data_IF_374306437601
#
_entry.id   IF_374306437601
#
_cell.length_a   1.000
_cell.length_b   1.000
_cell.length_c   1.000
_cell.angle_alpha   90.00
_cell.angle_beta   90.00
_cell.angle_gamma   90.00
#
_symmetry.space_group_name_H-M   'P 1'
#
loop_
_entity.id
_entity.type
_entity.pdbx_description
1 polymer ?
#
# COMPACT_ATOMS: atom_id res chain seq x y z
N UNK A 1 -9.57 -72.57 12.41
CA UNK A 1 -9.12 -72.85 13.27
C UNK A 1 -8.62 -71.92 14.12
N UNK A 2 -9.24 -71.13 15.36
CA UNK A 2 -8.85 -70.00 16.07
C UNK A 2 -7.87 -69.61 16.60
N UNK A 3 -7.57 -68.73 17.13
CA UNK A 3 -7.51 -67.82 18.10
C UNK A 3 -7.77 -66.18 18.32
N UNK A 4 -8.71 -65.76 18.90
CA UNK A 4 -8.66 -64.43 19.82
C UNK A 4 -7.92 -63.84 20.95
N UNK A 5 -7.66 -62.91 20.73
CA UNK A 5 -6.17 -61.95 22.10
C UNK A 5 -7.28 -61.13 22.18
N UNK A 6 -8.23 -60.62 23.37
CA UNK A 6 -8.27 -59.34 23.97
C UNK A 6 -7.52 -59.14 24.86
N UNK A 7 -6.96 -58.05 25.02
CA UNK A 7 -6.39 -57.73 26.06
C UNK A 7 -7.27 -56.18 26.53
N UNK A 8 -7.80 -56.87 27.64
CA UNK A 8 -8.71 -54.73 28.48
C UNK A 8 -7.54 -53.94 29.04
N UNK A 9 -7.99 -53.51 29.02
CA UNK A 9 -7.06 -52.14 30.06
C UNK A 9 -7.68 -51.40 30.86
N UNK A 10 -7.52 -51.13 32.03
CA UNK A 10 -8.58 -50.47 32.84
C UNK A 10 -7.98 -48.95 32.86
N UNK A 11 -9.37 -48.52 33.73
CA UNK A 11 -9.18 -47.07 33.66
C UNK A 11 -8.90 -46.66 35.09
N UNK A 12 -8.19 -45.24 35.36
CA UNK A 12 -7.41 -44.92 36.16
C UNK A 12 -8.06 -43.78 36.52
N UNK A 13 -8.82 -43.31 36.87
CA UNK A 13 -9.88 -41.69 37.53
C UNK A 13 -8.55 -40.94 38.52
N UNK A 14 -8.14 -39.91 38.11
CA UNK A 14 -7.66 -39.49 39.18
C UNK A 14 -8.32 -37.89 39.38
N UNK A 15 -9.02 -37.37 40.31
CA UNK A 15 -9.52 -36.21 40.00
C UNK A 15 -8.76 -35.33 40.58
N UNK A 16 -8.55 -33.97 40.51
CA UNK A 16 -8.06 -32.61 40.97
C UNK A 16 -8.98 -31.46 41.15
N UNK A 17 -9.53 -30.88 42.47
CA UNK A 17 -10.08 -30.17 43.09
C UNK A 17 -10.16 -28.33 42.25
N UNK A 18 -11.03 -28.14 42.13
CA UNK A 18 -11.31 -26.21 41.26
C UNK A 18 -10.36 -25.55 42.75
N UNK A 19 -9.89 -24.61 42.33
CA UNK A 19 -9.38 -24.00 43.17
C UNK A 19 -9.87 -22.65 42.19
N UNK A 20 -10.46 -21.60 42.43
CA UNK A 20 -10.79 -20.58 41.60
C UNK A 20 -9.91 -19.58 43.01
N UNK A 21 -9.28 -18.95 42.08
CA UNK A 21 -8.46 -17.41 42.58
C UNK A 21 -8.91 -16.49 41.46
N UNK A 22 -10.15 -15.12 41.43
CA UNK A 22 -9.69 -14.28 41.01
C UNK A 22 -8.73 -13.38 41.50
N UNK A 23 -7.84 -12.97 40.31
CA UNK A 23 -6.88 -11.83 40.04
C UNK A 23 -7.62 -10.78 39.14
N UNK A 24 -7.20 -9.30 40.03
CA UNK A 24 -8.00 -7.95 39.05
C UNK A 24 -7.44 -7.88 37.97
N UNK A 25 -7.69 -7.18 37.19
CA UNK A 25 -7.34 -6.64 35.64
C UNK A 25 -6.52 -5.64 35.99
N UNK A 26 -4.85 -5.65 35.61
CA UNK A 26 -4.27 -4.79 35.61
C UNK A 26 -3.65 -3.81 34.00
N UNK A 27 -4.29 -3.61 33.07
CA UNK A 27 -3.96 -2.91 32.04
C UNK A 27 -2.83 -2.12 32.30
N UNK A 28 -1.59 -2.84 31.68
CA UNK A 28 -0.25 -2.54 31.17
C UNK A 28 0.12 -3.41 30.13
N UNK A 29 -0.40 -2.50 28.91
CA UNK A 29 0.29 -2.84 27.84
C UNK A 29 2.03 -2.30 27.25
N UNK A 30 2.88 -3.32 27.73
CA UNK A 30 4.32 -2.90 27.66
C UNK A 30 4.52 -2.57 26.03
N UNK A 31 4.54 -1.90 25.20
CA UNK A 31 4.88 -1.42 24.07
C UNK A 31 6.46 -2.09 24.45
N UNK A 32 7.50 -3.27 23.90
CA UNK A 32 8.39 -3.78 23.72
C UNK A 32 9.45 -2.77 22.75
N UNK A 33 9.82 -1.80 23.47
CA UNK A 33 11.53 -0.93 23.14
C UNK A 33 12.18 -2.03 22.46
N UNK A 34 12.66 -2.11 21.57
CA UNK A 34 13.88 -3.07 20.84
C UNK A 34 14.71 -2.42 21.18
N UNK A 35 16.33 -2.51 20.94
CA UNK A 35 17.33 -1.96 21.73
C UNK A 35 18.04 -0.50 21.04
N UNK A 36 17.20 -0.38 19.92
CA UNK A 36 17.80 1.17 19.21
C UNK A 36 16.75 2.17 19.37
N UNK A 37 17.25 3.00 19.66
CA UNK A 37 16.97 4.23 20.65
C UNK A 37 15.92 4.77 19.57
N UNK A 38 14.54 5.23 19.83
CA UNK A 38 13.32 5.59 19.31
C UNK A 38 13.88 7.37 19.40
N UNK A 39 14.25 8.08 17.75
CA UNK A 39 14.71 9.40 17.86
C UNK A 39 13.69 10.52 18.85
N UNK A 40 13.94 11.91 19.37
CA UNK A 40 13.48 12.68 19.62
C UNK A 40 13.08 13.84 19.18
N UNK A 41 11.57 13.15 18.72
CA UNK A 41 11.24 14.06 17.45
C UNK A 41 9.19 13.95 17.22
N UNK A 42 8.60 14.17 17.89
CA UNK A 42 7.11 13.87 17.62
C UNK A 42 6.78 13.71 16.74
N UNK A 43 5.30 12.87 16.41
CA UNK A 43 4.96 12.25 14.83
C UNK A 43 4.77 14.04 14.46
N UNK A 44 5.46 13.50 12.35
CA UNK A 44 5.38 14.31 11.78
C UNK A 44 3.87 14.53 11.19
N UNK A 45 3.39 15.70 10.96
CA UNK A 45 2.35 16.05 10.71
C UNK A 45 1.98 15.90 9.18
N UNK A 46 0.86 15.24 8.94
CA UNK A 46 0.30 15.09 7.22
C UNK A 46 0.46 16.50 6.58
N UNK A 47 0.31 16.58 5.44
CA UNK A 47 0.01 17.81 4.23
C UNK A 47 -1.18 18.27 5.00
N UNK A 48 -2.09 18.00 5.18
CA UNK A 48 -3.29 18.73 5.83
C UNK A 48 -3.13 19.40 6.93
N UNK A 49 -3.00 18.22 7.92
CA UNK A 49 -2.42 18.10 9.30
C UNK A 49 -1.57 19.80 9.89
N UNK A 50 -0.85 19.74 8.62
CA UNK A 50 -0.25 20.77 8.39
C UNK A 50 -0.52 22.47 8.04
N UNK A 51 -1.47 22.09 7.54
CA UNK A 51 -2.24 23.42 6.64
C UNK A 51 -2.34 23.22 5.40
N UNK A 52 -1.65 22.36 4.59
CA UNK A 52 -1.33 22.28 3.23
C UNK A 52 -2.74 21.55 2.67
N UNK A 53 -4.27 22.13 2.06
CA UNK A 53 -5.16 21.65 1.65
C UNK A 53 -5.06 21.16 0.22
N UNK A 54 -5.07 20.29 -0.10
CA UNK A 54 -4.91 19.88 -1.89
C UNK A 54 -6.38 19.63 -2.18
N UNK A 55 -6.76 20.46 -3.19
CA UNK A 55 -8.05 20.14 -4.04
C UNK A 55 -9.34 20.41 -3.20
N UNK A 56 -10.92 20.03 -3.64
CA UNK A 56 -11.50 21.20 -2.97
C UNK A 56 -13.05 19.78 -2.38
N UNK A 57 -12.64 18.69 -2.57
CA UNK A 57 -13.52 17.37 -1.90
C UNK A 57 -12.90 17.61 -0.40
N UNK A 58 -13.88 17.11 -0.39
CA UNK A 58 -13.57 16.30 1.99
C UNK A 58 -12.82 14.94 1.78
N UNK A 59 -12.07 14.87 2.50
CA UNK A 59 -11.63 13.49 3.08
C UNK A 59 -12.68 12.86 3.29
N UNK A 60 -12.06 11.27 3.59
CA UNK A 60 -12.87 10.68 4.27
C UNK A 60 -12.50 10.58 6.15
N UNK A 61 -12.91 9.89 6.75
CA UNK A 61 -12.72 10.10 8.23
C UNK A 61 -11.29 9.93 8.62
N UNK A 62 -10.15 9.45 8.40
CA UNK A 62 -8.92 8.99 8.65
C UNK A 62 -8.15 9.12 7.29
N UNK A 63 -8.68 9.90 6.61
CA UNK A 63 -7.74 10.53 4.94
C UNK A 63 -7.39 9.79 4.70
N UNK A 64 -7.50 8.05 4.64
CA UNK A 64 -6.63 6.81 4.15
C UNK A 64 -7.65 6.14 3.17
N UNK A 65 -6.60 5.63 2.43
CA UNK A 65 -7.42 3.87 1.70
C UNK A 65 -8.18 3.54 2.15
N UNK A 66 -8.32 3.30 3.19
CA UNK A 66 -9.12 2.42 4.40
C UNK A 66 -10.37 2.87 4.49
N UNK A 67 -10.37 4.37 4.25
CA UNK A 67 -12.04 4.63 4.37
C UNK A 67 -12.80 4.32 3.40
N UNK A 68 -12.28 3.46 2.39
CA UNK A 68 -13.24 2.75 1.30
C UNK A 68 -13.67 1.41 2.12
N UNK A 69 -14.70 1.35 2.21
CA UNK A 69 -15.04 0.25 2.70
C UNK A 69 -14.89 -1.30 2.73
N UNK A 70 -14.21 -2.42 3.79
CA UNK A 70 -13.75 -3.04 3.85
C UNK A 70 -12.01 -3.16 3.31
N UNK A 71 -11.62 -2.48 2.87
CA UNK A 71 -9.81 -2.29 2.80
C UNK A 71 -9.42 -2.50 3.35
N UNK A 72 -8.35 -3.14 3.94
CA UNK A 72 -7.25 -3.48 4.74
C UNK A 72 -5.81 -2.99 4.52
N UNK A 73 -5.00 -2.65 5.00
CA UNK A 73 -3.55 -2.68 5.01
C UNK A 73 -2.93 -2.90 6.23
N UNK A 74 -1.70 -4.24 5.57
CA UNK A 74 -0.51 -4.23 6.29
C UNK A 74 0.73 -3.85 6.22
N UNK A 75 2.05 -3.67 6.99
CA UNK A 75 2.78 -3.54 6.95
C UNK A 75 3.68 -4.21 7.47
N UNK A 76 5.22 -4.68 7.26
CA UNK A 76 6.31 -4.79 7.50
C UNK A 76 7.39 -3.95 6.91
N UNK A 77 8.33 -3.56 8.09
CA UNK A 77 9.37 -2.79 7.81
C UNK A 77 10.31 -3.75 8.70
N UNK A 78 11.89 -3.36 7.69
CA UNK A 78 12.53 -3.92 8.12
C UNK A 78 14.05 -2.95 8.12
N UNK A 79 14.27 -3.10 9.38
CA UNK A 79 15.57 -1.50 9.83
C UNK A 79 16.74 -2.90 10.41
N UNK A 80 17.40 -2.91 9.52
CA UNK A 80 18.47 -3.67 10.14
C UNK A 80 19.96 -3.67 9.82
N UNK A 81 20.82 -3.45 10.83
CA UNK A 81 22.04 -2.71 11.32
C UNK A 81 22.10 -1.65 10.44
N UNK A 82 22.94 -1.34 9.57
CA UNK A 82 23.24 -0.37 8.74
C UNK A 82 22.43 -0.05 7.47
N UNK A 83 22.85 -1.52 6.82
CA UNK A 83 22.38 -1.31 5.43
C UNK A 83 20.85 -1.65 4.54
N UNK A 84 20.14 -2.48 5.67
CA UNK A 84 19.19 -2.60 4.94
C UNK A 84 17.91 -2.07 5.48
N UNK A 85 17.26 -1.23 4.82
CA UNK A 85 15.68 -0.03 4.74
C UNK A 85 15.12 -0.66 4.16
N UNK A 86 14.21 -1.64 4.44
CA UNK A 86 12.86 -2.20 2.97
C UNK A 86 12.08 -2.56 3.72
N UNK A 87 10.70 -3.51 3.19
CA UNK A 87 9.96 -3.55 3.83
C UNK A 87 8.65 -4.43 2.42
N UNK A 88 7.58 -4.57 3.07
CA UNK A 88 6.54 -4.84 2.64
C UNK A 88 5.05 -4.23 2.97
N UNK A 89 4.49 -3.85 1.70
CA UNK A 89 3.07 -3.51 2.09
C UNK A 89 2.25 -3.98 1.56
N UNK A 90 1.06 -4.18 2.48
CA UNK A 90 0.16 -4.98 1.40
C UNK A 90 -1.83 -4.48 1.60
N UNK A 91 -2.03 -4.16 0.58
CA UNK A 91 -3.57 -4.36 0.41
C UNK A 91 -4.80 -4.94 0.12
N UNK A 92 -5.55 -5.31 1.26
CA UNK A 92 -6.51 -6.08 0.53
C UNK A 92 -7.99 -6.20 -0.09
N UNK A 93 -8.44 -6.05 -1.15
CA UNK A 93 -9.87 -5.41 -1.24
C UNK A 93 -10.50 -5.49 -0.43
N UNK A 94 -10.87 -6.51 0.27
CA UNK A 94 -11.74 -6.96 1.25
C UNK A 94 -11.32 -7.98 2.75
N UNK A 95 -12.09 -8.38 3.30
CA UNK A 95 -11.37 -9.41 4.43
C UNK A 95 -12.11 -10.99 4.08
N UNK A 96 -12.52 -11.33 3.31
CA UNK A 96 -13.09 -12.64 2.80
C UNK A 96 -12.04 -12.91 1.46
N UNK A 97 -12.07 -13.91 1.07
CA UNK A 97 -11.03 -14.92 -0.05
C UNK A 97 -11.36 -14.07 -1.00
N UNK A 98 -9.98 -13.16 -1.63
CA UNK A 98 -10.72 -12.69 -2.71
C UNK A 98 -10.42 -13.69 -3.83
N UNK A 99 -9.72 -14.63 -3.88
CA UNK A 99 -10.00 -15.32 -5.41
C UNK A 99 -10.85 -16.33 -5.68
N UNK A 100 -12.29 -16.33 -4.85
CA UNK A 100 -13.42 -16.84 -4.85
C UNK A 100 -14.45 -15.51 -4.79
N UNK A 101 -14.21 -14.57 -4.25
CA UNK A 101 -15.23 -13.10 -4.78
C UNK A 101 -14.26 -11.89 -5.11
N UNK A 102 -13.59 -12.53 -6.23
CA UNK A 102 -12.79 -11.37 -6.78
C UNK A 102 -13.57 -10.02 -7.17
N UNK A 103 -12.46 -8.95 -6.90
CA UNK A 103 -13.11 -7.67 -7.02
C UNK A 103 -13.08 -7.25 -8.97
N UNK A 104 -13.76 -6.38 -9.45
CA UNK A 104 -12.98 -5.51 -10.92
C UNK A 104 -11.95 -4.83 -10.29
N UNK A 105 -11.03 -4.85 -11.81
CA UNK A 105 -10.18 -3.97 -11.34
C UNK A 105 -9.28 -3.22 -13.18
N UNK A 106 -8.62 -1.82 -12.59
CA UNK A 106 -8.22 -1.75 -14.01
C UNK A 106 -6.50 -1.49 -13.54
N UNK A 107 -5.78 -1.25 -14.88
CA UNK A 107 -4.63 -0.97 -14.76
C UNK A 107 -4.14 0.37 -15.42
N UNK A 108 -3.29 1.41 -15.23
CA UNK A 108 -2.84 2.29 -15.72
C UNK A 108 -1.53 2.49 -15.74
N UNK A 109 -0.29 2.46 -16.99
CA UNK A 109 0.82 2.50 -16.59
C UNK A 109 1.22 3.76 -17.31
N UNK A 110 1.56 4.68 -16.50
CA UNK A 110 2.25 5.97 -17.12
C UNK A 110 3.87 5.80 -17.78
N UNK A 111 4.95 5.27 -17.02
CA UNK A 111 6.12 4.33 -17.83
C UNK A 111 5.94 2.87 -17.20
N UNK A 112 6.93 1.81 -18.17
CA UNK A 112 6.82 1.04 -17.69
C UNK A 112 8.22 0.39 -17.18
N UNK A 113 9.16 1.02 -17.06
CA UNK A 113 10.33 0.32 -16.54
C UNK A 113 10.32 -0.68 -15.47
N UNK A 114 10.00 -0.21 -14.61
CA UNK A 114 9.18 -1.51 -13.28
C UNK A 114 8.50 -2.55 -13.62
N UNK A 115 8.25 -3.07 -12.59
CA UNK A 115 7.95 -5.12 -12.33
C UNK A 115 6.33 -4.57 -11.60
N UNK A 116 5.30 -4.83 -12.60
CA UNK A 116 4.30 -5.34 -11.86
C UNK A 116 3.57 -6.26 -12.29
N UNK A 117 3.95 -7.29 -11.26
CA UNK A 117 3.23 -9.23 -11.87
C UNK A 117 1.41 -8.81 -11.74
N UNK A 118 0.56 -9.87 -12.74
CA UNK A 118 -0.27 -9.92 -12.55
C UNK A 118 -1.41 -8.77 -13.71
N UNK A 119 -0.14 -7.50 -14.33
CA UNK A 119 -0.71 -7.13 -14.74
C UNK A 119 -1.91 -7.45 -16.34
N UNK A 120 -1.47 -8.53 -16.74
CA UNK A 120 -1.62 -9.22 -17.94
C UNK A 120 -3.28 -9.52 -17.50
N UNK A 121 -3.34 -10.56 -16.70
CA UNK A 121 -4.56 -11.02 -15.91
C UNK A 121 -5.62 -10.06 -15.91
N UNK A 122 -5.15 -9.17 -15.07
CA UNK A 122 -6.27 -7.86 -14.86
C UNK A 122 -6.48 -6.92 -15.76
N UNK A 123 -5.91 -6.72 -16.88
CA UNK A 123 -5.78 -6.10 -18.31
C UNK A 123 -7.07 -6.88 -18.88
N UNK A 124 -6.99 -8.36 -19.16
CA UNK A 124 -7.62 -9.32 -20.06
C UNK A 124 -8.97 -9.46 -19.68
N UNK A 125 -8.76 -9.87 -18.06
CA UNK A 125 -9.96 -10.50 -17.12
C UNK A 125 -10.81 -9.60 -16.08
N UNK A 126 -9.81 -8.09 -16.20
CA UNK A 126 -10.61 -7.27 -15.56
C UNK A 126 -10.67 -7.40 -13.81
N UNK A 127 -10.40 -8.25 -13.74
CA UNK A 127 -10.36 -8.71 -12.34
C UNK A 127 -8.94 -9.08 -11.31
N UNK A 128 -8.97 -8.53 -9.83
CA UNK A 128 -8.16 -8.82 -9.01
C UNK A 128 -8.23 -10.00 -8.21
N UNK A 129 -7.60 -11.31 -7.77
CA UNK A 129 -8.15 -12.68 -7.56
C UNK A 129 -7.40 -12.34 -5.99
N UNK A 130 -6.24 -11.46 -6.06
CA UNK A 130 -5.13 -11.66 -4.63
C UNK A 130 -5.12 -10.57 -4.19
N UNK A 131 -4.58 -10.13 -3.10
CA UNK A 131 -4.10 -8.80 -2.41
C UNK A 131 -3.25 -8.59 -3.33
N UNK A 132 -3.14 -6.74 -3.04
CA UNK A 132 -2.13 -6.31 -4.09
C UNK A 132 -1.01 -6.31 -2.59
N UNK A 133 0.57 -6.82 -3.38
CA UNK A 133 1.58 -6.60 -2.76
C UNK A 133 2.68 -5.25 -2.89
N UNK A 134 3.10 -4.55 -2.57
CA UNK A 134 4.13 -3.68 -2.73
C UNK A 134 5.91 -4.21 -1.85
N UNK A 135 6.67 -3.86 -2.46
CA UNK A 135 8.03 -4.41 -2.15
C UNK A 135 8.90 -3.74 -2.84
N UNK A 136 10.54 -4.50 -2.59
CA UNK A 136 11.10 -3.37 -4.00
C UNK A 136 11.60 -4.71 -4.89
N UNK A 137 12.39 -3.59 -5.60
CA UNK A 137 12.79 -3.84 -6.92
C UNK A 137 13.21 -5.77 -7.14
N UNK A 138 13.76 -5.87 -6.49
CA UNK A 138 14.79 -7.10 -6.56
C UNK A 138 13.82 -8.68 -5.32
N UNK A 139 12.77 -8.33 -4.37
CA UNK A 139 11.69 -8.88 -3.92
C UNK A 139 10.36 -9.59 -4.60
N UNK A 140 10.10 -8.93 -5.96
CA UNK A 140 8.88 -9.05 -6.45
C UNK A 140 9.07 -10.52 -6.33
N UNK A 141 9.92 -11.31 -7.34
CA UNK A 141 9.68 -13.05 -7.40
C UNK A 141 9.53 -13.28 -5.97
N UNK A 142 9.59 -12.82 -4.55
CA UNK A 142 9.75 -13.77 -3.47
C UNK A 142 8.01 -13.84 -3.10
N UNK A 143 8.06 -12.19 -3.43
CA UNK A 143 6.41 -12.15 -2.88
C UNK A 143 5.20 -12.28 -3.71
N UNK A 144 5.43 -12.63 -4.90
CA UNK A 144 4.47 -13.52 -5.77
C UNK A 144 4.37 -14.55 -5.03
N UNK A 145 5.52 -15.61 -5.12
CA UNK A 145 5.46 -16.88 -4.44
C UNK A 145 4.56 -16.87 -3.03
N UNK A 146 5.04 -15.86 -1.96
CA UNK A 146 4.09 -15.91 -1.04
C UNK A 146 2.82 -15.29 -1.06
N UNK A 147 2.00 -14.84 -2.30
CA UNK A 147 1.05 -14.45 -2.47
C UNK A 147 0.36 -15.38 -2.71
N UNK A 148 1.01 -16.36 -3.90
CA UNK A 148 0.65 -18.10 -4.34
C UNK A 148 0.06 -18.66 -2.97
N UNK A 149 1.55 -19.12 -2.10
CA UNK A 149 1.21 -19.73 -1.05
C UNK A 149 -0.06 -19.09 -0.04
N UNK A 150 -0.47 -17.78 -0.01
CA UNK A 150 -1.74 -17.39 1.15
C UNK A 150 -2.90 -17.68 -0.01
N UNK A 151 -3.01 -18.13 -1.47
CA UNK A 151 -3.99 -17.51 -1.81
C UNK A 151 -4.65 -19.26 -1.72
N UNK A 152 -3.32 -20.16 -2.08
CA UNK A 152 -3.62 -21.24 -1.92
C UNK A 152 -3.86 -21.92 -0.39
N UNK A 153 -3.62 -21.22 0.72
CA UNK A 153 -3.71 -22.16 1.42
C UNK A 153 -5.47 -21.55 2.28
N UNK A 154 -5.82 -20.48 1.99
CA UNK A 154 -7.74 -20.11 1.90
C UNK A 154 -8.21 -21.24 1.59
N UNK A 155 -9.01 -20.85 3.00
CA UNK A 155 -10.47 -22.51 3.03
C UNK A 155 -11.21 -21.66 1.33
N UNK A 156 -11.01 -22.99 0.90
CA UNK A 156 -12.24 -22.71 -0.31
C UNK A 156 -11.62 -22.73 -1.80
N UNK A 157 -10.32 -22.77 -1.51
CA UNK A 157 -8.93 -22.52 -2.48
C UNK A 157 -8.35 -24.04 -2.62
N UNK A 158 -8.53 -25.49 -2.32
CA UNK A 158 -8.05 -26.80 -2.31
C UNK A 158 -8.22 -26.89 -3.03
N UNK A 159 -8.37 -27.11 -4.54
CA UNK A 159 -8.27 -26.88 -6.00
C UNK A 159 -8.35 -26.18 -6.82
N UNK A 160 -7.92 -24.94 -6.50
CA UNK A 160 -7.41 -24.22 -7.56
C UNK A 160 -5.74 -24.36 -7.56
N UNK A 161 -5.42 -24.61 -8.89
CA UNK A 161 -4.12 -25.00 -9.55
C UNK A 161 -3.73 -23.68 -10.15
N UNK A 162 -4.04 -22.52 -10.38
CA UNK A 162 -3.25 -21.35 -10.80
C UNK A 162 -3.85 -20.13 -10.34
N UNK A 163 -2.90 -19.44 -9.94
CA UNK A 163 -2.89 -18.00 -9.23
C UNK A 163 -2.13 -16.74 -10.10
N UNK A 164 -2.88 -15.50 -9.95
CA UNK A 164 -2.33 -14.85 -10.82
C UNK A 164 -1.73 -13.50 -10.03
N UNK A 165 -0.48 -13.54 -8.91
CA UNK A 165 -0.35 -12.88 -8.11
C UNK A 165 0.23 -11.01 -8.63
N UNK A 166 -0.33 -10.17 -7.32
CA UNK A 166 -0.53 -8.93 -7.98
C UNK A 166 0.70 -8.19 -6.85
N UNK A 167 1.65 -7.77 -7.61
CA UNK A 167 3.30 -7.38 -6.71
C UNK A 167 3.77 -5.76 -7.72
N UNK A 168 3.74 -5.24 -6.82
CA UNK A 168 4.43 -3.85 -7.38
C UNK A 168 5.85 -3.77 -6.52
N UNK A 169 6.45 -2.56 -7.34
CA UNK A 169 7.71 -2.90 -6.71
C UNK A 169 8.38 -0.92 -7.11
N UNK A 170 9.10 -0.48 -6.12
CA UNK A 170 9.63 0.59 -6.59
C UNK A 170 11.40 0.35 -6.15
N UNK A 171 12.47 0.99 -6.57
CA UNK A 171 13.88 0.24 -6.14
C UNK A 171 14.44 1.10 -5.01
N UNK A 172 15.08 0.50 -3.81
CA UNK A 172 15.11 0.85 -2.52
C UNK A 172 16.47 1.08 -2.55
N UNK A 173 17.18 0.68 -3.32
CA UNK A 173 18.94 0.09 -3.47
C UNK A 173 19.63 1.31 -3.03
N UNK A 174 19.21 3.00 -3.12
CA UNK A 174 19.71 3.80 -2.53
C UNK A 174 20.17 3.71 -1.10
N UNK A 175 19.37 3.60 -0.36
CA UNK A 175 19.04 3.54 1.02
C UNK A 175 19.40 1.79 1.90
N UNK A 176 19.06 0.99 1.47
CA UNK A 176 18.87 -0.49 0.96
C UNK A 176 19.92 -1.71 0.04
N UNK A 177 20.50 -1.90 1.16
CA UNK A 177 21.22 -3.54 0.21
C UNK A 177 19.92 -4.29 -0.44
N UNK A 178 19.77 -3.90 -1.56
CA UNK A 178 18.69 -4.46 -2.21
C UNK A 178 19.43 -5.70 -2.75
N UNK A 179 20.39 -5.77 -3.19
CA UNK A 179 21.46 -6.93 -3.33
C UNK A 179 21.05 -8.03 -2.26
N UNK A 180 21.12 -7.94 -0.89
CA UNK A 180 21.14 -9.30 -0.38
C UNK A 180 19.49 -9.44 -0.12
N UNK A 181 18.32 -8.85 -0.68
CA UNK A 181 17.10 -9.92 -0.94
C UNK A 181 16.64 -9.81 0.64
N UNK A 182 16.58 -9.25 1.43
CA UNK A 182 15.87 -9.22 2.66
C UNK A 182 14.68 -9.12 3.24
N UNK A 183 13.68 -8.96 2.10
CA UNK A 183 12.34 -9.57 2.26
C UNK A 183 12.40 -10.95 1.63
N UNK A 184 12.01 -11.73 3.13
CA UNK A 184 11.44 -12.93 2.56
C UNK A 184 10.04 -13.42 2.87
N UNK A 185 9.44 -14.71 2.13
CA UNK A 185 7.81 -14.89 2.58
C UNK A 185 7.78 -14.69 3.17
N UNK A 186 8.14 -14.61 4.53
CA UNK A 186 7.41 -14.42 5.75
C UNK A 186 7.07 -13.55 6.67
N UNK A 187 7.75 -12.68 5.79
CA UNK A 187 7.66 -10.94 5.39
C UNK A 187 6.23 -10.57 5.17
N UNK A 188 6.20 -10.90 3.83
CA UNK A 188 4.90 -10.69 3.28
C UNK A 188 4.17 -11.66 3.55
N UNK A 189 3.97 -12.81 4.35
CA UNK A 189 2.85 -13.46 4.89
C UNK A 189 1.98 -12.72 6.09
N UNK A 190 3.22 -11.84 6.93
CA UNK A 190 2.54 -11.25 7.99
C UNK A 190 2.17 -10.15 7.75
N UNK A 191 2.54 -9.33 6.67
CA UNK A 191 2.43 -8.03 5.77
C UNK A 191 0.29 -8.51 5.53
N UNK A 192 0.57 -9.14 5.03
CA UNK A 192 -0.93 -9.46 4.69
C UNK A 192 -2.24 -10.32 5.65
N UNK A 193 -1.41 -10.79 6.65
CA UNK A 193 -1.90 -11.44 8.07
C UNK A 193 -2.43 -10.56 9.04
N UNK A 194 -1.41 -9.26 8.84
CA UNK A 194 -1.81 -8.44 9.90
C UNK A 194 -2.40 -7.30 9.23
N UNK A 195 -3.11 -7.30 8.48
CA UNK A 195 -3.54 -6.31 7.60
C UNK A 195 -5.03 -6.02 8.25
N UNK A 196 -5.76 -4.31 8.18
CA UNK A 196 -6.51 -4.45 9.30
C UNK A 196 -6.80 -2.79 8.49
N UNK A 197 -8.36 -2.54 8.94
CA UNK A 197 -8.71 -1.41 8.68
C UNK A 197 -8.40 -0.02 9.43
N UNK A 198 -8.61 0.89 9.68
CA UNK A 198 -8.50 1.96 10.36
C UNK A 198 -7.08 3.36 9.90
N UNK A 199 -6.27 3.87 10.83
CA UNK A 199 -5.30 4.23 10.43
C UNK A 199 -4.19 3.61 9.83
N UNK A 200 -3.34 3.96 8.75
CA UNK A 200 -2.54 3.52 7.97
C UNK A 200 -1.36 4.35 8.10
N UNK A 201 -0.04 3.59 8.65
CA UNK A 201 1.32 4.32 8.88
C UNK A 201 2.02 4.67 7.67
N UNK A 202 2.68 6.07 7.74
CA UNK A 202 2.82 6.76 6.07
C UNK A 202 4.37 7.10 6.29
N UNK A 203 5.22 7.30 5.45
CA UNK A 203 6.13 7.81 5.55
C UNK A 203 7.15 6.58 5.18
N UNK A 204 8.27 6.38 5.97
CA UNK A 204 9.43 5.74 5.88
C UNK A 204 8.99 3.47 6.44
N UNK A 205 7.78 3.48 6.30
CA UNK A 205 7.20 2.56 6.55
C UNK A 205 7.26 1.19 5.44
N UNK A 206 6.88 -0.09 5.66
CA UNK A 206 6.43 -1.26 4.61
C UNK A 206 7.37 -1.03 4.07
N UNK A 207 6.76 -1.27 2.44
CA UNK A 207 7.54 -1.30 0.97
C UNK A 207 8.18 0.37 0.74
N UNK A 208 8.04 1.47 1.68
CA UNK A 208 8.16 2.64 1.50
C UNK A 208 9.62 3.17 2.60
N UNK A 209 9.85 2.25 2.98
CA UNK A 209 11.18 1.95 4.25
C UNK A 209 12.44 2.59 3.57
N UNK A 210 12.81 2.39 2.36
CA UNK A 210 14.63 2.76 1.74
C UNK A 210 14.03 3.61 0.63
N UNK A 211 12.96 3.89 0.36
CA UNK A 211 12.65 4.85 -0.84
C UNK A 211 13.09 6.62 -0.70
N UNK A 212 13.42 7.02 -1.67
CA UNK A 212 13.15 8.32 -1.65
C UNK A 212 12.33 9.17 -3.27
N UNK A 213 11.92 10.34 -2.60
CA UNK A 213 10.95 10.83 -3.30
C UNK A 213 11.81 12.33 -3.59
N UNK A 214 11.17 13.21 -4.75
CA UNK A 214 12.49 14.11 -4.86
C UNK A 214 13.77 14.95 -3.84
N UNK A 215 14.63 13.71 -3.83
CA UNK A 215 15.53 14.31 -3.01
C UNK A 215 15.37 13.93 -1.75
N UNK A 216 14.40 14.06 -1.20
CA UNK A 216 14.24 13.66 -0.09
C UNK A 216 13.81 12.09 0.41
N UNK A 217 13.52 11.78 1.58
CA UNK A 217 13.20 10.69 2.03
C UNK A 217 11.49 10.98 1.52
N UNK A 218 10.92 9.54 0.89
CA UNK A 218 9.79 9.72 0.25
C UNK A 218 9.36 8.28 1.29
N UNK A 219 8.34 7.95 0.82
CA UNK A 219 7.77 6.57 1.28
C UNK A 219 6.48 5.80 1.11
N UNK A 220 5.74 5.15 2.04
CA UNK A 220 3.93 5.47 1.63
C UNK A 220 3.55 6.39 2.03
N UNK A 221 2.16 7.17 1.42
CA UNK A 221 1.33 8.11 1.87
C UNK A 221 0.29 7.55 1.23
N UNK A 222 -1.14 8.10 2.02
CA UNK A 222 -2.16 7.97 1.94
C UNK A 222 -2.86 9.03 1.82
N UNK A 223 -4.13 8.79 1.14
CA UNK A 223 -5.24 10.00 1.44
C UNK A 223 -6.92 9.49 0.92
N UNK A 224 -7.80 10.07 1.29
CA UNK A 224 -9.21 9.58 0.65
C UNK A 224 -10.02 11.10 -0.13
N UNK A 225 -10.94 10.81 -0.52
CA UNK A 225 -11.72 11.38 -0.86
C UNK A 225 -13.09 11.01 -0.89
N UNK A 226 -14.21 11.79 -0.32
CA UNK A 226 -15.64 11.39 -0.48
C UNK A 226 -16.75 12.53 -1.04
N UNK A 227 -17.33 12.01 -2.22
CA UNK A 227 -18.09 12.92 -2.82
C UNK A 227 -19.51 12.97 -1.95
N UNK A 228 -19.68 14.31 -2.45
CA UNK A 228 -21.39 14.41 -1.57
C UNK A 228 -22.37 13.84 -2.18
N UNK A 229 -23.14 13.60 -1.15
CA UNK A 229 -24.47 12.76 -1.25
C UNK A 229 -25.15 12.96 -2.76
N UNK A 230 -25.40 14.37 -3.24
CA UNK A 230 -25.93 14.42 -4.64
C UNK A 230 -25.07 13.87 -5.89
N UNK A 231 -23.91 13.60 -5.86
CA UNK A 231 -23.20 13.02 -6.46
C UNK A 231 -22.92 11.65 -6.19
N UNK A 232 -23.38 10.48 -5.49
CA UNK A 232 -23.31 9.44 -5.33
C UNK A 232 -22.67 9.16 -4.20
N UNK A 233 -22.42 10.06 -3.40
CA UNK A 233 -21.68 9.78 -1.75
C UNK A 233 -20.31 8.92 -1.72
N UNK A 234 -19.38 8.63 -3.19
CA UNK A 234 -19.28 7.39 -2.77
C UNK A 234 -17.37 7.93 -2.35
N UNK A 235 -17.09 7.36 -2.22
CA UNK A 235 -15.65 6.97 -1.38
C UNK A 235 -14.50 6.78 -2.34
N UNK A 236 -13.63 7.80 -3.03
CA UNK A 236 -12.39 6.99 -3.45
C UNK A 236 -10.78 7.68 -2.62
N UNK A 237 -10.21 6.50 -2.15
CA UNK A 237 -8.85 5.97 -1.40
C UNK A 237 -7.69 5.79 -2.07
N UNK A 238 -6.56 6.47 -1.58
CA UNK A 238 -5.61 6.26 -2.63
C UNK A 238 -4.47 5.92 -0.91
N UNK A 239 -3.71 4.60 -1.04
CA UNK A 239 -2.08 4.46 -1.22
C UNK A 239 -0.94 4.27 -1.84
N UNK A 240 0.07 4.75 -2.25
CA UNK A 240 1.10 5.11 -2.88
C UNK A 240 2.40 5.00 -2.22
N UNK A 241 3.30 4.39 -2.84
CA UNK A 241 4.35 3.97 -2.77
C UNK A 241 5.50 5.03 -3.27
N UNK A 242 6.45 6.07 -2.66
CA UNK A 242 6.74 6.54 -3.78
C UNK A 242 8.10 6.47 -3.85
N UNK A 243 9.13 6.75 -5.02
CA UNK A 243 10.40 6.69 -5.12
C UNK A 243 11.12 7.08 -6.71
N UNK A 244 10.14 8.59 -6.95
CA UNK A 244 10.63 9.14 -7.92
C UNK A 244 10.83 10.53 -8.18
N UNK A 245 11.93 11.15 -9.22
CA UNK A 245 12.41 12.69 -8.94
C UNK A 245 11.41 13.51 -9.62
N UNK A 246 12.25 14.69 -9.74
CA UNK A 246 11.13 15.57 -10.62
C UNK A 246 11.39 16.70 -10.33
N UNK A 247 11.36 17.91 -10.26
CA UNK A 247 10.66 19.63 -9.44
C UNK A 247 9.76 19.31 -8.47
N UNK A 248 9.69 19.03 -7.45
CA UNK A 248 8.94 19.49 -6.34
C UNK A 248 8.30 20.12 -6.27
N UNK A 249 6.87 20.11 -7.10
CA UNK A 249 5.64 20.96 -6.45
C UNK A 249 4.85 21.57 -5.81
N UNK A 250 4.32 22.61 -4.77
CA UNK A 250 3.20 22.39 -3.42
C UNK A 250 2.46 23.06 -4.13
N UNK A 251 1.44 23.48 -4.06
CA UNK A 251 0.53 24.25 -4.83
C UNK A 251 0.69 24.91 -6.20
N UNK A 252 1.02 23.78 -7.04
CA UNK A 252 1.41 25.11 -8.33
C UNK A 252 3.08 25.43 -8.27
N UNK A 253 3.40 25.65 -7.10
CA UNK A 253 5.07 26.42 -6.88
C UNK A 253 5.98 25.47 -7.32
N UNK A 254 7.00 26.37 -7.60
CA UNK A 254 7.90 24.55 -7.63
C UNK A 254 8.60 25.24 -6.08
N UNK A 255 8.98 23.66 -5.49
CA UNK A 255 9.79 24.21 -3.89
C UNK A 255 11.26 23.64 -4.33
N UNK A 256 11.79 24.85 -4.49
CA UNK A 256 13.72 24.92 -4.47
C UNK A 256 13.64 24.68 -3.37
N UNK A 257 14.42 23.14 -2.69
CA UNK A 257 15.09 23.13 -1.41
C UNK A 257 16.72 23.12 -1.72
N UNK A 258 17.71 23.80 -2.89
CA UNK A 258 18.39 23.61 -3.02
C UNK A 258 19.41 24.85 -2.61
N UNK A 259 18.56 26.20 -3.01
CA UNK A 259 19.41 27.38 -2.71
C UNK A 259 19.69 27.36 -0.85
N UNK A 260 19.50 26.32 0.36
CA UNK A 260 20.16 26.21 1.03
C UNK A 260 20.99 25.25 1.67
N UNK A 261 21.64 24.94 0.49
CA UNK A 261 23.14 24.32 0.82
C UNK A 261 22.81 23.10 1.53
N UNK A 262 21.30 22.19 1.53
CA UNK A 262 21.05 20.93 1.50
C UNK A 262 20.98 20.29 0.65
N UNK A 263 20.93 20.29 -0.63
CA UNK A 263 20.34 19.76 -1.95
C UNK A 263 22.15 19.44 -2.22
N UNK A 264 23.28 19.85 -1.95
CA UNK A 264 24.81 19.72 -2.13
C UNK A 264 25.49 18.42 -1.78
N UNK A 265 24.71 17.78 -0.49
CA UNK A 265 25.35 16.70 0.31
C UNK A 265 24.58 15.56 0.11
N UNK A 266 23.54 15.63 -0.73
CA UNK A 266 22.53 14.52 -1.99
C UNK A 266 23.55 14.32 -3.06
N UNK A 267 24.36 13.24 -2.95
CA UNK A 267 25.13 12.65 -4.24
C UNK A 267 24.36 13.23 -5.76
N UNK A 268 25.34 13.41 -6.48
CA UNK A 268 24.25 13.85 -7.80
C UNK A 268 23.29 13.23 -8.16
N UNK A 269 22.43 13.55 -8.49
CA UNK A 269 20.92 13.16 -9.19
C UNK A 269 21.97 11.88 -9.73
N UNK A 270 21.38 10.44 -9.51
CA UNK A 270 21.80 9.14 -10.36
C UNK A 270 20.97 9.96 -12.08
N UNK A 271 22.25 10.01 -12.65
CA UNK A 271 21.72 10.61 -14.04
C UNK A 271 21.12 10.24 -15.17
N UNK A 272 20.24 8.87 -14.52
CA UNK A 272 19.29 8.50 -15.00
C UNK A 272 17.70 8.88 -14.45
N UNK A 273 17.72 9.67 -13.59
CA UNK A 273 16.19 10.25 -13.25
C UNK A 273 15.97 9.17 -12.99
N UNK A 274 15.96 8.31 -12.78
CA UNK A 274 14.97 6.83 -12.60
C UNK A 274 14.33 6.61 -11.55
N UNK A 275 13.07 6.42 -11.64
CA UNK A 275 12.65 6.45 -10.47
C UNK A 275 11.36 5.56 -10.40
N UNK A 276 10.23 5.35 -9.33
CA UNK A 276 8.97 4.57 -9.71
C UNK A 276 7.96 5.16 -9.05
N UNK A 277 6.71 4.83 -8.84
CA UNK A 277 5.42 4.93 -8.20
C UNK A 277 4.76 4.09 -8.79
N UNK A 278 4.14 3.72 -7.26
CA UNK A 278 3.03 2.65 -7.18
C UNK A 278 1.81 2.77 -6.74
N UNK A 279 0.60 3.26 -7.39
CA UNK A 279 -0.26 3.58 -6.95
C UNK A 279 -1.59 2.88 -6.80
N UNK A 280 -1.73 2.79 -5.54
CA UNK A 280 -3.40 1.63 -5.57
C UNK A 280 -4.59 2.88 -5.27
N UNK A 281 -5.92 2.42 -5.68
CA UNK A 281 -6.64 3.22 -5.69
C UNK A 281 -7.69 2.33 -5.53
N UNK A 282 -8.77 2.39 -4.63
CA UNK A 282 -9.58 1.87 -4.05
C UNK A 282 -10.66 2.63 -4.08
N UNK A 283 -12.54 2.57 -4.40
CA UNK A 283 -13.37 2.90 -4.33
C UNK A 283 -14.38 1.58 -4.33
N UNK A 284 -15.74 2.34 -3.30
CA UNK A 284 -16.76 1.50 -3.12
C UNK A 284 -18.16 2.15 -4.60
N UNK A 285 -17.51 2.73 -5.37
CA UNK A 285 -18.32 2.62 -6.38
C UNK A 285 -18.75 1.65 -7.71
N UNK A 286 -19.80 1.54 -7.79
CA UNK A 286 -20.51 0.09 -8.75
C UNK A 286 -19.31 0.36 -10.08
N UNK A 287 -18.43 -0.31 -10.06
CA UNK A 287 -17.60 0.43 -11.65
C UNK A 287 -16.96 -1.19 -12.20
N UNK A 288 -17.22 -0.99 -13.08
CA UNK A 288 -16.38 -2.04 -14.16
C UNK A 288 -15.13 -1.49 -14.39
N UNK A 289 -14.36 -2.96 -15.08
CA UNK A 289 -12.94 -2.96 -15.00
C UNK A 289 -12.33 -1.84 -16.24
N UNK A 290 -12.91 -1.18 -17.26
CA UNK A 290 -13.04 -0.15 -18.11
C UNK A 290 -12.87 1.45 -17.59
N UNK A 291 -13.58 1.65 -16.26
CA UNK A 291 -14.21 2.82 -15.61
C UNK A 291 -13.04 2.76 -14.76
N UNK A 292 -12.67 1.20 -13.91
CA UNK A 292 -11.08 1.42 -13.17
C UNK A 292 -10.01 1.99 -13.67
N UNK A 293 -9.65 1.27 -14.95
CA UNK A 293 -8.48 1.78 -15.92
C UNK A 293 -8.78 3.25 -15.74
N UNK A 294 -9.72 4.16 -16.43
CA UNK A 294 -10.16 5.02 -16.13
C UNK A 294 -9.72 5.85 -14.77
N UNK A 295 -9.97 5.54 -13.96
CA UNK A 295 -9.74 6.08 -13.03
C UNK A 295 -8.56 5.84 -11.97
N UNK A 296 -7.80 4.89 -12.36
CA UNK A 296 -6.07 4.83 -12.23
C UNK A 296 -5.40 5.66 -13.13
N UNK A 297 -6.40 5.95 -14.37
CA UNK A 297 -5.16 6.92 -15.55
C UNK A 297 -5.16 7.96 -14.53
N UNK A 298 -6.78 8.59 -13.80
CA UNK A 298 -6.46 9.78 -12.91
C UNK A 298 -5.29 9.92 -11.87
N UNK A 299 -5.33 8.71 -11.15
CA UNK A 299 -4.44 9.04 -10.10
C UNK A 299 -3.37 9.41 -10.50
N UNK A 300 -2.70 8.59 -11.54
CA UNK A 300 -1.63 9.53 -12.26
C UNK A 300 -1.08 10.73 -12.06
N UNK A 301 -2.07 11.50 -12.42
CA UNK A 301 -2.32 12.97 -12.78
C UNK A 301 -1.44 13.69 -11.31
N UNK A 302 -1.50 12.88 -9.98
CA UNK A 302 -0.82 12.69 -8.71
C UNK A 302 0.37 13.46 -8.76
N UNK A 303 1.62 12.23 -9.74
CA UNK A 303 2.34 12.34 -9.79
C UNK A 303 3.11 14.09 -10.37
N UNK A 304 2.32 14.13 -11.45
CA UNK A 304 2.25 15.30 -12.25
C UNK A 304 2.15 16.58 -11.51
N UNK A 305 1.45 16.54 -11.28
CA UNK A 305 0.78 17.70 -9.85
C UNK A 305 1.66 17.87 -8.69
N UNK A 306 2.42 17.18 -8.28
CA UNK A 306 3.63 16.99 -7.31
C UNK A 306 4.95 17.22 -8.05
N UNK A 307 5.04 17.01 -9.55
CA UNK A 307 6.10 17.89 -10.32
C UNK A 307 6.90 16.34 -10.98
N UNK A 308 6.38 15.25 -10.98
CA UNK A 308 7.09 14.18 -11.61
C UNK A 308 6.71 14.17 -12.76
N UNK A 309 7.17 13.40 -13.94
CA UNK A 309 7.01 13.01 -15.34
C UNK A 309 7.24 12.43 -15.86
N UNK A 310 7.31 11.15 -15.56
CA UNK A 310 7.61 9.56 -15.75
C UNK A 310 9.06 9.54 -16.67
N UNK A 311 10.00 9.62 -16.08
CA UNK A 311 10.75 9.69 -16.39
C UNK A 311 11.01 7.99 -17.14
N UNK A 312 12.19 8.08 -18.60
CA UNK A 312 12.32 6.61 -19.48
C UNK A 312 12.22 5.64 -18.25
N UNK A 313 13.26 5.55 -17.24
CA UNK A 313 13.85 4.80 -16.00
C UNK A 313 12.99 4.39 -15.16
N UNK A 314 11.61 5.38 -15.12
CA UNK A 314 10.64 5.16 -13.72
C UNK A 314 9.38 4.01 -14.32
N UNK A 315 9.18 3.39 -12.99
CA UNK A 315 8.39 2.31 -13.06
C UNK A 315 7.35 2.58 -12.37
N UNK A 316 5.95 3.13 -12.97
CA UNK A 316 5.15 4.24 -12.61
C UNK A 316 3.63 3.59 -13.32
N UNK A 317 2.94 2.88 -11.95
CA UNK A 317 1.71 2.21 -12.27
C UNK A 317 0.30 2.36 -11.61
N UNK A 318 -0.47 2.47 -11.69
CA UNK A 318 -2.09 2.87 -11.03
C UNK A 318 -2.72 1.52 -11.13
N UNK A 319 -3.17 0.60 -10.43
CA UNK A 319 -4.27 -0.35 -10.06
C UNK A 319 -5.72 0.64 -9.46
N UNK A 320 -6.25 0.20 -9.95
CA UNK A 320 -7.71 0.63 -9.13
C UNK A 320 -8.47 -0.23 -8.90
N UNK A 321 -9.50 -0.42 -7.92
CA UNK A 321 -10.53 -1.37 -7.95
C UNK A 321 -11.57 -1.19 -7.08
N UNK A 322 -13.01 -1.78 -7.58
CA UNK A 322 -14.06 -2.12 -6.56
C UNK A 322 -14.43 -2.59 -5.60
N UNK A 323 -14.25 -2.07 -4.07
CA UNK A 323 -15.10 -3.40 -3.40
C UNK A 323 -16.41 -3.41 -3.41
N UNK A 324 -17.44 -2.46 -4.21
CA UNK A 324 -18.56 -2.75 -4.13
C UNK A 324 -19.36 -4.15 -4.28
N UNK A 325 -20.21 -4.70 -3.67
CA UNK A 325 -20.88 -5.53 -3.74
C UNK A 325 -21.29 -6.54 -4.78
N UNK A 326 -22.39 -5.51 -5.76
CA UNK A 326 -23.02 -5.52 -6.72
C UNK A 326 -22.31 -5.87 -7.74
N UNK A 327 -20.84 -5.30 -8.22
CA UNK A 327 -19.90 -5.87 -9.08
C UNK A 327 -18.51 -6.63 -8.86
N UNK A 328 -18.51 -7.43 -7.58
CA UNK A 328 -17.97 -8.43 -7.32
C UNK A 328 -18.11 -9.60 -8.36
N UNK A 329 -17.00 -10.31 -8.58
CA UNK A 329 -17.04 -11.78 -9.43
C UNK A 329 -16.45 -13.03 -8.40
N UNK A 330 -17.89 -13.97 -8.66
CA UNK A 330 -17.71 -14.89 -8.28
C UNK A 330 -16.76 -15.85 -8.88
N UNK A 331 -15.72 -16.83 -8.17
CA UNK A 331 -14.93 -17.59 -9.26
C UNK A 331 -15.51 -18.62 -9.44
N UNK A 332 -16.73 -19.29 -9.19
CA UNK A 332 -17.85 -20.37 -9.94
C UNK A 332 -19.34 -20.05 -9.86
N UNK A 333 -20.29 -19.77 -10.81
CA UNK A 333 -21.44 -19.23 -10.75
C UNK A 333 -21.97 -20.76 -11.35
N UNK A 334 -22.92 -20.71 -10.87
CA UNK A 334 -24.30 -21.30 -11.59
C UNK A 334 -24.68 -20.87 -12.86
N UNK A 335 -24.86 -19.75 -13.06
CA UNK A 335 -25.30 -19.26 -14.47
C UNK A 335 -24.04 -18.77 -15.15
N UNK A 336 -24.41 -18.94 -16.50
CA UNK A 336 -22.72 -18.26 -17.59
C UNK A 336 -23.56 -16.94 -17.56
N UNK A 337 -24.65 -16.27 -17.24
CA UNK A 337 -24.55 -14.74 -17.50
C UNK A 337 -24.91 -14.38 -15.99
N UNK A 338 -24.39 -12.77 -16.03
CA UNK A 338 -24.79 -12.33 -14.48
C UNK A 338 -25.54 -10.80 -15.00
N UNK A 339 -26.26 -10.36 -14.17
CA UNK A 339 -26.90 -8.81 -14.19
C UNK A 339 -25.60 -8.23 -13.12
N UNK A 340 -25.62 -6.93 -13.85
CA UNK A 340 -24.73 -5.89 -12.95
C UNK A 340 -25.38 -4.34 -12.64
N UNK A 341 -25.53 -3.25 -11.87
CA UNK A 341 -25.67 -2.51 -12.09
C UNK A 341 -24.18 -1.68 -11.64
N UNK A 342 -24.15 -0.66 -12.82
CA UNK A 342 -22.51 0.06 -12.46
C UNK A 342 -23.48 1.58 -12.79
N UNK A 343 -21.78 2.66 -12.30
CA UNK A 343 -22.21 4.00 -12.61
C UNK A 343 -22.10 4.44 -14.02
N UNK A 344 -22.97 4.74 -14.29
CA UNK A 344 -22.60 5.57 -15.85
C UNK A 344 -21.53 6.16 -15.54
N UNK A 345 -21.15 6.15 -17.15
CA UNK A 345 -20.22 7.07 -17.80
C UNK A 345 -19.94 8.57 -17.72
N UNK A 346 -21.60 9.39 -17.35
CA UNK A 346 -21.18 10.42 -17.52
C UNK A 346 -21.38 10.99 -15.93
N UNK A 347 -21.84 9.88 -14.87
CA UNK A 347 -21.46 10.15 -13.64
C UNK A 347 -19.90 10.03 -12.83
N UNK A 348 -18.96 9.74 -13.63
CA UNK A 348 -17.60 9.47 -13.45
C UNK A 348 -17.12 10.66 -13.25
N UNK A 349 -16.57 11.91 -13.47
CA UNK A 349 -16.13 13.09 -13.57
C UNK A 349 -15.96 13.10 -12.33
N UNK A 350 -16.51 13.56 -11.23
CA UNK A 350 -16.35 13.53 -9.98
C UNK A 350 -15.34 12.39 -9.14
N UNK A 351 -15.38 11.41 -9.39
CA UNK A 351 -14.80 10.19 -9.25
C UNK A 351 -13.02 10.62 -9.30
N UNK A 352 -13.20 11.27 -11.11
CA UNK A 352 -11.80 11.43 -11.85
C UNK A 352 -11.02 12.51 -10.68
N UNK A 353 -11.73 13.28 -10.69
CA UNK A 353 -11.13 14.13 -9.40
C UNK A 353 -11.02 14.26 -7.81
N UNK A 354 -11.70 12.89 -7.44
CA UNK A 354 -11.50 12.90 -6.43
C UNK A 354 -10.06 11.93 -6.42
N UNK A 355 -10.16 11.22 -7.69
CA UNK A 355 -8.70 9.96 -8.17
C UNK A 355 -7.43 11.33 -8.10
N UNK A 356 -7.39 12.43 -8.48
CA UNK A 356 -6.58 13.02 -8.67
C UNK A 356 -6.07 14.18 -7.26
N UNK A 357 -7.04 14.78 -6.54
CA UNK A 357 -7.01 15.07 -5.46
C UNK A 357 -6.09 14.40 -4.34
N UNK A 358 -6.68 13.08 -3.96
CA UNK A 358 -6.25 12.43 -3.55
C UNK A 358 -4.47 11.73 -3.49
N UNK A 359 -4.45 11.41 -4.84
CA UNK A 359 -3.18 10.92 -5.11
C UNK A 359 -1.90 12.46 -4.76
N UNK A 360 -2.25 13.40 -5.45
CA UNK A 360 -1.54 14.45 -5.29
C UNK A 360 -1.13 14.44 -3.37
N UNK A 361 -2.33 14.25 -2.42
CA UNK A 361 -1.94 14.53 -1.10
C UNK A 361 -1.27 13.51 -0.50
N UNK A 362 -1.80 12.16 -1.18
CA UNK A 362 -0.88 10.89 -0.67
C UNK A 362 0.37 11.25 -0.83
N UNK A 363 1.11 11.37 -2.31
CA UNK A 363 2.62 11.35 -2.30
C UNK A 363 3.15 12.55 -1.79
N UNK A 364 2.29 13.71 -1.48
CA UNK A 364 2.46 14.90 -0.50
C UNK A 364 2.58 14.11 1.30
N UNK A 365 2.02 13.82 1.91
CA UNK A 365 2.02 13.18 3.03
C UNK A 365 2.76 11.94 3.01
N UNK A 366 3.43 11.42 1.81
CA UNK A 366 4.72 10.21 1.51
C UNK A 366 6.02 10.88 2.32
N UNK A 367 6.14 12.39 1.75
CA UNK A 367 7.19 13.24 2.21
C UNK A 367 7.25 13.69 3.32
N UNK A 368 5.72 14.34 3.57
CA UNK A 368 5.16 14.94 5.23
C UNK A 368 5.66 14.01 6.31
N UNK A 369 5.56 12.76 6.11
CA UNK A 369 5.39 12.18 7.21
C UNK A 369 6.99 11.06 7.42
N UNK A 370 7.67 11.84 6.63
CA UNK A 370 9.14 10.75 6.46
C UNK A 370 9.98 11.19 7.23
N UNK A 371 10.69 10.74 8.14
CA UNK A 371 11.88 11.17 8.26
C UNK A 371 13.28 10.86 7.61
N UNK A 372 13.91 11.64 8.30
CA UNK A 372 15.76 11.28 8.43
C UNK A 372 16.15 10.26 8.29
N UNK A 373 16.47 9.38 7.05
CA UNK A 373 17.05 7.94 7.13
C UNK A 373 18.55 7.93 6.55
N UNK A 374 18.81 7.31 7.45
CA UNK A 374 20.52 6.48 7.06
C UNK A 374 20.62 5.28 6.90
N UNK A 375 21.17 4.94 5.52
CA UNK A 375 21.19 3.56 4.98
C UNK A 375 22.40 2.76 4.43
N UNK A 376 22.32 1.93 3.70
CA UNK A 376 23.53 1.86 3.19
C UNK A 376 24.60 2.24 2.63
N UNK A 377 25.78 1.96 2.72
CA UNK A 377 26.81 2.82 2.43
C UNK A 377 27.24 4.21 3.28
N UNK A 378 26.61 4.44 4.13
CA UNK A 378 26.33 5.59 4.88
C UNK A 378 25.28 6.85 3.91
N UNK A 379 24.61 6.12 2.98
CA UNK A 379 23.60 7.10 2.52
C UNK A 379 22.62 8.01 3.22
N UNK A 380 22.59 9.01 3.61
CA UNK A 380 21.65 9.88 3.93
C UNK A 380 20.37 10.61 2.91
N UNK A 381 18.81 10.08 3.26
CA UNK A 381 17.78 10.56 3.13
C UNK A 381 17.03 11.63 3.85
N UNK A 382 17.51 12.64 3.40
CA UNK A 382 16.88 14.05 4.70
C UNK A 382 15.47 13.96 4.68
N UNK A 383 14.53 14.43 5.29
CA UNK A 383 13.36 15.00 4.96
C UNK A 383 12.90 15.80 4.72
N UNK A 384 11.99 15.92 4.20
CA UNK A 384 11.24 17.24 4.09
C UNK A 384 11.22 18.01 4.62
N UNK A 385 12.21 19.30 4.50
CA UNK A 385 11.95 20.64 5.37
C UNK A 385 10.73 21.28 5.55
N UNK A 386 9.77 21.18 7.08
CA UNK A 386 8.61 21.41 6.47
C UNK A 386 8.11 23.07 7.32
N UNK A 387 9.50 23.90 7.89
CA UNK A 387 9.84 24.75 7.59
C UNK A 387 9.94 26.19 6.52
N UNK A 388 10.40 25.46 5.53
CA UNK A 388 10.43 25.93 4.60
C UNK A 388 9.30 26.18 3.21
N UNK A 389 8.50 24.80 3.55
CA UNK A 389 7.35 24.50 2.94
C UNK A 389 6.29 25.91 3.84
N UNK A 390 6.25 26.23 5.13
CA UNK A 390 5.39 27.17 5.73
C UNK A 390 5.52 28.31 5.06
N UNK A 391 6.88 28.89 4.43
CA UNK A 391 7.02 29.97 3.52
C UNK A 391 6.10 30.10 2.73
N UNK A 392 5.85 28.82 1.86
CA UNK A 392 5.23 28.81 0.17
C UNK A 392 3.65 29.49 0.82
N UNK A 393 3.36 28.75 1.90
CA UNK A 393 2.39 28.82 2.24
C UNK A 393 1.74 30.08 3.24
N UNK A 394 2.46 31.57 2.95
CA UNK A 394 2.34 32.40 3.51
C UNK A 394 1.72 33.42 2.80
#
# INVERSE_FOLDING_TARGET
MSAHLTIGLAFSLVGVLAGAAALAAGSGASRGTGPFGGSPGGERPGAREFGLIVGVLPPGPLNAITDVAGVKVGQVTLVEGRDVRTGVTAVLPHGGNVFQDKVPAGISVGNGYGKLTGVTQVRELGTLETPIVLTNTLSVSTAADAVIDWTLAAPGNEKVASVNPVVGETNDGWLNDIRGRHVTKAHVLEAIRTAAGGPVAEGAVGAGTGTTCFDYKGGIGTASRRLPKDRGGYTVGILVQTNFGGVLTIRGVPFDGMEAGLGAAASAPDPAGDGSCMIVVATDAPLDARNLERLAKRALLGIARTGGYFSNGSGDYAIAFSTAEAVRVPHRAAAPTRTVTLLRDDAMSPLFQAAAEAAEEAILDSLFKAVRTEGKDGHVAEALPLERVKELLK
#
